data_IF_633010662630
#
_entry.id   IF_633010662630
#
_cell.length_a   1.000
_cell.length_b   1.000
_cell.length_c   1.000
_cell.angle_alpha   90.00
_cell.angle_beta   90.00
_cell.angle_gamma   90.00
#
_symmetry.space_group_name_H-M   'P 1'
#
loop_
_entity.id
_entity.type
_entity.pdbx_description
1 polymer ?
#
# COMPACT_ATOMS: atom_id res chain seq x y z
N UNK A 1 35.78 -19.14 22.73
CA UNK A 1 35.10 -17.77 22.36
C UNK A 1 34.93 -17.12 23.19
N UNK A 2 35.58 -15.80 23.38
CA UNK A 2 34.97 -15.20 24.72
C UNK A 2 33.68 -14.21 24.83
N UNK A 3 33.34 -14.10 25.86
CA UNK A 3 31.79 -13.49 26.23
C UNK A 3 32.25 -12.78 25.24
N UNK A 4 32.33 -11.89 25.20
CA UNK A 4 32.30 -10.51 23.80
C UNK A 4 31.83 -10.73 23.01
N UNK A 5 32.79 -12.06 22.17
CA UNK A 5 32.59 -11.98 20.70
C UNK A 5 30.69 -12.53 20.37
N UNK A 6 30.61 -13.52 21.83
CA UNK A 6 28.92 -14.17 21.76
C UNK A 6 28.05 -12.48 21.48
N UNK A 7 28.19 -11.83 22.35
CA UNK A 7 27.11 -10.61 22.32
C UNK A 7 27.31 -9.98 21.04
N UNK A 8 28.35 -9.52 20.98
CA UNK A 8 28.64 -8.73 19.33
C UNK A 8 27.65 -9.35 18.22
N UNK A 9 27.84 -10.70 18.50
CA UNK A 9 27.12 -12.13 16.91
C UNK A 9 26.16 -11.87 17.47
N UNK A 10 25.44 -11.81 18.61
CA UNK A 10 23.79 -11.63 18.83
C UNK A 10 23.44 -10.61 18.41
N UNK A 11 23.98 -9.40 18.47
CA UNK A 11 23.01 -8.12 18.34
C UNK A 11 23.40 -7.96 17.16
N UNK A 12 24.52 -8.39 16.24
CA UNK A 12 24.34 -7.69 14.61
C UNK A 12 23.49 -8.79 14.34
N UNK A 13 22.75 -10.03 14.68
CA UNK A 13 21.73 -10.67 14.10
C UNK A 13 20.32 -10.49 14.23
N UNK A 14 20.45 -9.62 15.60
CA UNK A 14 18.92 -8.95 16.36
C UNK A 14 18.62 -7.81 14.88
N UNK A 15 19.10 -6.61 14.74
CA UNK A 15 19.74 -5.54 14.05
C UNK A 15 19.06 -5.83 12.42
N UNK A 16 19.41 -6.83 11.96
CA UNK A 16 19.70 -7.59 10.14
C UNK A 16 18.70 -7.46 10.35
N UNK A 17 17.86 -8.43 11.08
CA UNK A 17 16.09 -9.21 11.06
C UNK A 17 15.54 -7.81 11.00
N UNK A 18 15.60 -6.67 11.03
CA UNK A 18 14.87 -5.19 11.25
C UNK A 18 14.94 -4.44 9.58
N UNK A 19 15.58 -5.24 9.06
CA UNK A 19 15.71 -4.42 7.26
C UNK A 19 14.87 -5.29 6.38
N UNK A 20 14.47 -6.24 6.29
CA UNK A 20 13.53 -7.45 5.88
C UNK A 20 12.09 -6.33 5.25
N UNK A 21 11.65 -5.74 5.66
CA UNK A 21 10.16 -5.11 5.44
C UNK A 21 10.35 -3.94 4.56
N UNK A 22 11.39 -4.08 3.35
CA UNK A 22 10.92 -3.14 2.35
C UNK A 22 9.77 -3.49 1.49
N UNK A 23 8.52 -2.36 2.03
CA UNK A 23 7.46 -2.60 1.89
C UNK A 23 7.19 -2.66 0.37
N UNK A 24 6.38 -3.36 -0.47
CA UNK A 24 6.58 -3.14 -1.87
C UNK A 24 5.77 -2.08 -2.07
N UNK A 25 6.85 -1.94 -3.51
CA UNK A 25 6.03 -0.46 -3.92
C UNK A 25 4.90 -0.50 -4.68
N UNK A 26 3.80 0.34 -4.10
CA UNK A 26 1.97 0.23 -5.21
C UNK A 26 2.63 0.69 -6.07
N UNK A 27 2.63 -0.44 -7.25
CA UNK A 27 2.27 -0.52 -8.38
C UNK A 27 0.87 0.63 -8.82
N UNK A 28 1.76 1.65 -9.06
CA UNK A 28 0.92 2.90 -9.54
C UNK A 28 0.40 3.00 -10.87
N UNK A 29 1.01 1.73 -12.09
CA UNK A 29 0.81 1.31 -13.31
C UNK A 29 -0.16 0.76 -13.80
N UNK A 30 -0.55 0.27 -12.83
CA UNK A 30 -1.94 -0.69 -12.60
C UNK A 30 -3.36 -0.16 -12.76
N UNK A 31 -4.27 -0.82 -13.22
CA UNK A 31 -5.62 -0.84 -13.19
C UNK A 31 -5.87 -0.41 -11.88
N UNK A 32 -6.18 0.13 -11.36
CA UNK A 32 -6.75 0.33 -9.54
C UNK A 32 -8.66 0.99 -10.17
N UNK A 33 -9.15 0.10 -8.51
CA UNK A 33 -10.82 0.40 -8.70
C UNK A 33 -10.87 1.25 -7.40
N UNK A 34 -10.90 2.58 -7.58
CA UNK A 34 -11.60 3.17 -5.87
C UNK A 34 -12.92 3.47 -6.24
N UNK A 35 -13.54 2.12 -5.41
CA UNK A 35 -14.53 2.31 -4.63
C UNK A 35 -14.66 3.11 -3.60
N UNK A 36 -15.51 4.33 -3.53
CA UNK A 36 -15.65 5.17 -2.55
C UNK A 36 -17.07 4.17 -1.58
N UNK A 37 -16.94 4.43 -0.51
CA UNK A 37 -18.01 3.83 0.55
C UNK A 37 -19.16 4.59 0.36
N UNK A 38 -19.81 4.73 -1.09
CA UNK A 38 -20.99 5.40 -1.31
C UNK A 38 -22.54 4.69 -0.53
N UNK A 39 -22.36 3.95 0.50
CA UNK A 39 -23.52 3.12 0.87
C UNK A 39 -24.03 4.41 1.85
N UNK A 40 -23.59 5.49 1.97
CA UNK A 40 -24.02 6.28 2.80
C UNK A 40 -24.32 7.82 1.78
N UNK A 41 -24.12 7.56 0.51
CA UNK A 41 -24.15 8.86 -0.58
C UNK A 41 -25.40 9.03 -0.66
N UNK A 42 -26.00 10.58 -0.18
CA UNK A 42 -27.56 10.61 0.58
C UNK A 42 -28.31 11.68 -1.26
N UNK A 43 -27.40 11.74 -2.26
CA UNK A 43 -28.03 12.34 -3.46
C UNK A 43 -27.50 11.44 -4.83
N UNK A 44 -28.61 11.53 -5.70
CA UNK A 44 -28.33 10.52 -6.79
C UNK A 44 -27.17 10.77 -7.99
N UNK A 45 -26.96 12.16 -7.53
CA UNK A 45 -25.31 12.41 -8.37
C UNK A 45 -24.21 11.62 -7.89
N UNK A 46 -23.77 11.39 -6.26
CA UNK A 46 -23.20 10.97 -5.74
C UNK A 46 -23.19 9.93 -6.23
N UNK A 47 -24.30 9.15 -5.80
CA UNK A 47 -24.21 7.84 -6.33
C UNK A 47 -24.13 7.60 -7.79
N UNK A 48 -24.18 8.43 -8.37
CA UNK A 48 -23.91 8.56 -9.97
C UNK A 48 -22.35 8.24 -10.50
N UNK A 49 -21.85 9.25 -9.73
CA UNK A 49 -20.29 9.16 -9.64
C UNK A 49 -19.29 8.30 -8.84
N UNK A 50 -20.20 7.42 -7.77
CA UNK A 50 -19.66 6.50 -7.31
C UNK A 50 -19.51 4.67 -8.17
N UNK A 51 -20.67 5.03 -8.87
CA UNK A 51 -20.84 3.81 -9.79
C UNK A 51 -20.23 3.90 -10.99
N UNK A 52 -19.77 5.51 -11.50
CA UNK A 52 -18.92 5.58 -12.44
C UNK A 52 -17.37 4.95 -12.25
N UNK A 53 -17.20 5.39 -10.53
CA UNK A 53 -15.85 5.25 -10.16
C UNK A 53 -15.42 3.88 -10.32
N UNK A 54 -16.73 2.88 -9.55
CA UNK A 54 -16.25 1.34 -9.40
C UNK A 54 -16.19 0.72 -10.79
N UNK A 55 -16.79 1.09 -12.13
CA UNK A 55 -16.83 0.75 -13.08
C UNK A 55 -16.02 1.11 -14.19
N UNK A 56 -14.96 2.19 -13.67
CA UNK A 56 -14.02 2.97 -14.23
C UNK A 56 -12.59 2.66 -14.20
N UNK A 57 -12.12 1.38 -14.69
CA UNK A 57 -10.76 1.10 -14.15
C UNK A 57 -9.81 2.01 -14.09
N UNK A 58 -9.02 2.40 -14.12
CA UNK A 58 -7.29 3.45 -14.39
C UNK A 58 -6.47 3.31 -13.50
N UNK A 59 -5.07 3.99 -14.19
CA UNK A 59 -4.41 3.84 -13.44
C UNK A 59 -4.05 4.85 -12.71
N UNK A 60 -3.26 5.22 -11.58
CA UNK A 60 -3.20 6.12 -11.16
C UNK A 60 -2.22 7.64 -11.86
N UNK A 61 -1.19 6.81 -12.70
CA UNK A 61 -0.45 7.34 -13.39
C UNK A 61 -0.78 7.66 -14.81
N UNK A 62 -2.23 7.60 -15.29
CA UNK A 62 -2.93 8.02 -16.22
C UNK A 62 -3.62 9.22 -15.55
N UNK A 63 -3.99 9.23 -14.38
CA UNK A 63 -5.19 11.00 -13.89
C UNK A 63 -4.25 11.41 -13.52
N UNK A 64 -2.64 11.75 -12.85
CA UNK A 64 -1.91 12.72 -13.04
C UNK A 64 -0.71 12.85 -13.76
N UNK A 65 -0.67 12.25 -15.45
CA UNK A 65 -0.13 13.03 -16.35
C UNK A 65 -0.54 14.32 -16.73
#
# INVERSE_FOLDING_TARGET
MNSLFKIMLGGFLAVASTCLVAGSTTDMSKDWTCTTNASSATTDADKAADDKLANTKDSATSSFS
#
